data_IF_346230711592
#
_entry.id   IF_346230711592
#
_cell.length_a   1.000
_cell.length_b   1.000
_cell.length_c   1.000
_cell.angle_alpha   90.00
_cell.angle_beta   90.00
_cell.angle_gamma   90.00
#
_symmetry.space_group_name_H-M   'P 1'
#
loop_
_entity.id
_entity.type
_entity.pdbx_description
1 polymer ?
#
# COMPACT_ATOMS: atom_id res chain seq x y z
N UNK A 1 2.95 25.65 -1.08
CA UNK A 1 4.06 25.42 -1.17
C UNK A 1 4.97 25.45 0.04
N UNK A 2 5.22 26.33 0.67
CA UNK A 2 5.85 26.57 2.49
C UNK A 2 5.59 25.65 3.73
N UNK A 3 3.93 25.47 3.58
CA UNK A 3 3.19 24.58 4.39
C UNK A 3 3.68 23.32 4.09
N UNK A 4 3.84 22.59 2.46
CA UNK A 4 3.87 21.36 2.05
C UNK A 4 5.50 20.90 2.23
N UNK A 5 6.51 21.50 1.72
CA UNK A 5 7.76 21.69 2.11
C UNK A 5 7.49 21.36 4.04
N UNK A 6 7.29 22.06 4.53
CA UNK A 6 7.43 21.76 6.09
C UNK A 6 6.89 21.08 6.38
N UNK A 7 5.71 20.37 6.32
CA UNK A 7 4.96 19.22 6.40
C UNK A 7 5.62 18.04 6.04
N UNK A 8 6.11 17.84 4.88
CA UNK A 8 6.87 17.02 4.42
C UNK A 8 8.51 16.66 5.17
N UNK A 9 9.22 18.04 5.62
CA UNK A 9 10.49 17.71 6.16
C UNK A 9 10.02 17.39 7.67
N UNK A 10 9.11 17.49 8.45
CA UNK A 10 8.28 16.96 9.72
C UNK A 10 8.36 15.66 9.35
N UNK A 11 7.94 14.75 8.48
CA UNK A 11 7.29 13.56 8.52
C UNK A 11 8.72 13.22 7.97
N UNK A 12 9.94 13.49 7.46
CA UNK A 12 10.96 13.26 7.00
C UNK A 12 12.14 13.24 8.58
N UNK A 13 11.90 14.02 8.93
CA UNK A 13 12.88 14.25 10.60
C UNK A 13 11.98 13.35 11.54
N UNK A 14 10.98 13.36 11.67
CA UNK A 14 10.20 11.99 12.21
C UNK A 14 11.16 10.87 12.35
N UNK A 15 11.31 10.11 10.85
CA UNK A 15 11.56 8.91 10.44
C UNK A 15 12.79 9.26 10.50
N UNK A 16 13.79 9.76 10.24
CA UNK A 16 14.86 10.22 10.99
C UNK A 16 15.24 9.88 12.38
N UNK A 17 14.68 10.60 13.15
CA UNK A 17 14.38 10.71 14.77
C UNK A 17 14.16 8.85 15.24
N UNK A 18 13.34 8.45 14.43
CA UNK A 18 13.09 6.91 14.54
C UNK A 18 14.40 6.06 14.23
N UNK A 19 15.29 6.16 13.04
CA UNK A 19 16.00 5.61 12.74
C UNK A 19 17.16 5.88 13.55
N UNK A 20 17.26 7.41 14.06
CA UNK A 20 18.19 7.13 14.84
C UNK A 20 18.09 7.13 16.78
N UNK A 21 16.49 6.87 17.22
CA UNK A 21 16.86 5.97 18.30
C UNK A 21 16.51 4.77 18.47
N UNK A 22 16.47 3.73 17.03
CA UNK A 22 16.49 2.75 16.74
C UNK A 22 17.82 2.42 17.08
N UNK A 23 19.24 3.19 16.44
CA UNK A 23 20.60 3.37 16.35
C UNK A 23 21.36 3.15 17.67
N UNK A 24 20.33 4.28 18.91
CA UNK A 24 20.97 4.27 20.28
C UNK A 24 20.49 2.89 21.00
N UNK A 25 19.57 2.12 20.14
CA UNK A 25 19.12 1.05 21.01
C UNK A 25 17.80 1.41 21.74
N UNK A 26 17.25 2.52 21.73
CA UNK A 26 16.42 2.42 22.57
C UNK A 26 14.33 2.23 21.97
N UNK A 27 15.18 1.63 20.68
CA UNK A 27 14.32 0.70 20.15
C UNK A 27 14.66 -0.53 19.31
N UNK A 28 13.98 -1.29 18.95
CA UNK A 28 14.37 -2.89 18.27
C UNK A 28 13.25 -2.60 17.30
N UNK A 29 13.88 -3.83 16.06
CA UNK A 29 13.16 -3.98 14.99
C UNK A 29 11.96 -4.26 15.21
N UNK A 30 11.56 -5.21 16.14
CA UNK A 30 10.37 -5.81 16.71
C UNK A 30 9.24 -5.04 16.90
N UNK A 31 9.72 -3.72 17.31
CA UNK A 31 8.75 -2.67 17.95
C UNK A 31 8.16 -2.23 16.86
N UNK A 32 8.64 -2.64 15.72
CA UNK A 32 7.33 -2.10 14.35
C UNK A 32 5.97 -3.01 14.31
N UNK A 33 6.34 -4.12 15.03
CA UNK A 33 4.71 -4.95 14.82
C UNK A 33 3.93 -3.93 16.09
N UNK A 34 4.41 -3.32 17.13
CA UNK A 34 3.42 -2.67 18.44
C UNK A 34 3.35 -1.56 17.43
N UNK A 35 4.14 -0.74 16.82
CA UNK A 35 3.33 0.47 16.02
C UNK A 35 2.24 -0.15 14.76
N UNK A 36 2.56 -1.02 13.99
CA UNK A 36 1.79 -1.51 13.22
C UNK A 36 0.49 -1.81 13.58
N UNK A 37 0.16 -2.19 14.99
CA UNK A 37 -0.85 -2.60 15.28
C UNK A 37 -1.60 -1.59 16.07
N UNK A 38 -1.06 -0.52 16.38
CA UNK A 38 -1.73 0.75 17.21
C UNK A 38 -2.34 1.72 15.83
N UNK A 39 -1.69 1.62 14.74
CA UNK A 39 -1.80 1.85 13.59
C UNK A 39 -3.10 0.90 12.72
N UNK A 40 -3.36 -0.05 12.51
CA UNK A 40 -3.92 -1.08 11.72
C UNK A 40 -5.27 -1.06 13.13
N UNK A 41 -5.07 -0.71 14.26
CA UNK A 41 -6.43 -1.52 15.16
C UNK A 41 -7.38 0.13 15.85
N UNK A 42 -6.06 1.27 16.00
CA UNK A 42 -6.77 2.19 16.39
C UNK A 42 -6.60 3.77 15.41
N UNK A 43 -5.77 4.16 15.14
CA UNK A 43 -5.40 5.43 14.42
C UNK A 43 -5.87 5.19 13.03
N UNK A 44 -5.77 3.84 12.62
CA UNK A 44 -6.09 4.49 11.06
C UNK A 44 -7.87 4.21 10.87
N UNK A 45 -8.25 3.04 11.62
CA UNK A 45 -9.73 3.20 12.12
C UNK A 45 -10.21 4.07 12.48
N UNK A 46 -9.55 5.00 13.32
CA UNK A 46 -10.34 6.39 13.76
C UNK A 46 -9.94 7.45 12.46
N UNK A 47 -8.81 7.51 11.91
CA UNK A 47 -8.44 8.26 10.82
C UNK A 47 -9.83 8.18 9.43
N UNK A 48 -9.94 7.51 9.39
CA UNK A 48 -11.03 6.86 8.60
C UNK A 48 -12.42 7.45 8.66
N UNK A 49 -12.68 7.20 10.45
CA UNK A 49 -14.32 7.38 10.73
C UNK A 49 -14.30 8.92 10.02
N UNK A 50 -12.73 9.79 10.84
CA UNK A 50 -13.01 11.18 10.93
C UNK A 50 -12.89 11.16 9.22
N UNK A 51 -12.02 11.25 8.45
CA UNK A 51 -12.18 11.75 6.85
C UNK A 51 -13.78 11.12 5.89
N UNK A 52 -14.20 10.03 6.83
CA UNK A 52 -15.59 9.65 5.80
C UNK A 52 -16.74 10.65 6.51
N UNK A 53 -16.06 11.22 7.48
CA UNK A 53 -17.34 12.49 8.28
C UNK A 53 -17.87 13.69 7.36
N UNK A 54 -19.33 12.87 6.96
CA UNK A 54 -19.85 13.87 6.20
C UNK A 54 -19.48 13.43 4.47
N UNK A 55 -18.63 12.82 4.06
CA UNK A 55 -18.48 12.16 2.92
C UNK A 55 -19.89 11.67 2.15
N UNK A 56 -20.45 12.11 0.91
CA UNK A 56 -21.11 11.82 -0.06
C UNK A 56 -20.80 10.55 -0.63
N UNK A 57 -21.42 9.33 -1.02
CA UNK A 57 -21.63 8.21 -2.19
C UNK A 57 -21.34 9.40 -3.35
N UNK A 58 -20.83 9.16 -4.28
CA UNK A 58 -21.01 9.28 -5.48
C UNK A 58 -20.40 8.59 -6.65
N UNK A 59 -19.99 8.37 -7.74
CA UNK A 59 -20.04 7.33 -9.06
C UNK A 59 -18.15 7.69 -8.89
N UNK A 60 -17.66 8.57 -8.51
CA UNK A 60 -15.87 8.73 -8.54
C UNK A 60 -15.70 7.33 -7.54
N UNK A 61 -16.19 7.03 -6.56
CA UNK A 61 -16.16 5.98 -5.48
C UNK A 61 -15.70 4.41 -6.06
N UNK A 62 -16.66 4.28 -6.97
CA UNK A 62 -16.52 2.93 -8.13
C UNK A 62 -15.20 3.35 -8.84
N UNK A 63 -15.40 4.83 -9.44
CA UNK A 63 -14.33 5.03 -10.39
C UNK A 63 -12.44 4.63 -9.52
N UNK A 64 -12.86 4.88 -8.61
CA UNK A 64 -11.36 5.11 -7.45
C UNK A 64 -11.31 3.27 -7.29
N UNK A 65 -12.14 2.52 -7.17
CA UNK A 65 -11.70 1.06 -7.23
C UNK A 65 -11.35 0.65 -8.49
N UNK A 66 -11.79 1.16 -9.30
CA UNK A 66 -11.21 0.49 -11.13
C UNK A 66 -10.06 0.75 -11.03
N UNK A 67 -9.72 2.20 -10.45
CA UNK A 67 -8.12 2.85 -11.02
C UNK A 67 -7.09 1.78 -10.33
N UNK A 68 -7.72 1.87 -8.82
CA UNK A 68 -6.47 0.84 -8.04
C UNK A 68 -6.68 -0.48 -8.73
N UNK A 69 -7.82 -1.52 -9.26
CA UNK A 69 -7.61 -2.25 -9.45
C UNK A 69 -6.78 -2.37 -11.01
N UNK A 70 -6.91 -1.81 -11.96
CA UNK A 70 -6.30 -1.28 -13.22
C UNK A 70 -5.11 -1.03 -13.27
N UNK A 71 -4.36 0.32 -12.21
CA UNK A 71 -3.19 0.14 -12.31
C UNK A 71 -2.09 -1.26 -11.79
N UNK A 72 -2.78 -1.52 -10.53
CA UNK A 72 -2.38 -2.81 -10.29
C UNK A 72 -2.05 -4.08 -11.38
N UNK A 73 -3.19 -4.46 -12.26
CA UNK A 73 -3.68 -4.83 -13.13
C UNK A 73 -2.41 -4.49 -14.14
N UNK A 74 -1.83 -3.60 -14.34
CA UNK A 74 -0.69 -3.10 -15.72
C UNK A 74 0.80 -3.38 -14.56
N UNK A 75 0.85 -3.43 -13.91
CA UNK A 75 2.09 -3.78 -12.68
C UNK A 75 2.41 -5.09 -12.56
N UNK A 76 1.16 -6.27 -12.46
CA UNK A 76 1.02 -7.07 -12.03
C UNK A 76 1.37 -8.22 -13.53
N UNK A 77 0.64 -7.67 -14.85
CA UNK A 77 1.40 -7.75 -16.51
C UNK A 77 2.88 -7.61 -16.88
N UNK A 78 3.18 -6.21 -16.42
CA UNK A 78 4.09 -5.68 -16.84
C UNK A 78 5.59 -6.35 -15.88
N UNK A 79 5.33 -6.65 -14.59
CA UNK A 79 6.17 -7.55 -13.74
C UNK A 79 6.43 -8.84 -13.80
N UNK A 80 5.03 -9.78 -14.63
CA UNK A 80 5.37 -11.42 -15.34
C UNK A 80 6.20 -11.00 -16.31
N UNK A 81 5.86 -9.88 -17.38
CA UNK A 81 6.50 -9.46 -18.78
C UNK A 81 8.09 -9.21 -18.56
N UNK A 82 8.68 -8.87 -17.12
CA UNK A 82 9.67 -8.32 -16.93
C UNK A 82 10.41 -9.37 -16.31
N UNK A 83 9.96 -10.21 -15.94
CA UNK A 83 10.48 -11.63 -15.62
C UNK A 83 10.19 -13.02 -16.20
N UNK A 84 9.78 -12.99 -17.76
CA UNK A 84 8.95 -14.54 -18.25
C UNK A 84 10.45 -15.32 -18.70
N UNK A 85 11.55 -14.40 -18.65
CA UNK A 85 12.77 -15.07 -18.94
C UNK A 85 14.08 -15.61 -17.60
N UNK A 86 12.92 -15.26 -16.44
CA UNK A 86 13.44 -15.40 -15.40
C UNK A 86 13.15 -17.03 -14.78
N UNK A 87 14.15 -17.06 -13.51
CA UNK A 87 13.59 -18.59 -13.37
C UNK A 87 12.01 -18.40 -12.69
N UNK A 88 11.70 -19.76 -12.10
CA UNK A 88 10.09 -19.88 -11.69
C UNK A 88 10.17 -18.96 -10.26
N UNK A 89 10.91 -19.00 -9.29
CA UNK A 89 11.06 -18.46 -8.32
C UNK A 89 11.57 -17.25 -7.91
N UNK A 90 12.45 -16.49 -9.13
CA UNK A 90 11.86 -15.11 -9.47
C UNK A 90 10.54 -14.84 -10.17
N UNK A 91 10.35 -15.21 -11.08
CA UNK A 91 8.82 -14.95 -11.73
C UNK A 91 7.66 -15.36 -10.45
N UNK A 92 7.94 -15.88 -9.14
CA UNK A 92 7.01 -15.70 -8.54
C UNK A 92 7.28 -14.73 -7.52
N UNK A 93 8.30 -14.23 -7.21
CA UNK A 93 9.05 -13.34 -6.49
C UNK A 93 8.82 -11.74 -7.00
N UNK A 94 8.73 -11.83 -8.76
CA UNK A 94 8.06 -10.62 -9.14
C UNK A 94 6.69 -10.32 -9.27
N UNK A 95 5.56 -11.47 -9.01
CA UNK A 95 4.57 -11.73 -9.03
C UNK A 95 4.00 -11.37 -7.99
N UNK A 96 4.38 -10.86 -6.49
CA UNK A 96 4.32 -10.73 -5.54
C UNK A 96 5.15 -8.99 -5.00
N UNK A 97 5.86 -8.70 -5.82
CA UNK A 97 6.60 -7.42 -5.75
C UNK A 97 6.00 -6.64 -6.51
N UNK A 98 5.55 -7.07 -7.73
CA UNK A 98 5.82 -5.72 -8.53
C UNK A 98 4.81 -4.78 -8.10
N UNK A 99 3.48 -5.32 -8.12
CA UNK A 99 2.46 -4.74 -7.92
C UNK A 99 2.33 -4.74 -5.82
N UNK A 100 1.01 -4.55 -6.13
CA UNK A 100 0.56 -4.11 -4.73
C UNK A 100 1.18 -2.55 -3.60
N UNK A 101 0.34 -2.29 -3.21
CA UNK A 101 0.57 -0.58 -2.40
C UNK A 101 0.38 -1.12 -1.05
N UNK A 102 1.45 -0.37 0.16
CA UNK A 102 0.91 -0.10 1.58
C UNK A 102 0.00 1.00 1.19
N UNK A 103 -0.93 1.18 1.06
CA UNK A 103 -2.34 2.02 1.87
C UNK A 103 -2.65 2.53 3.17
N UNK A 104 -2.89 1.58 3.53
CA UNK A 104 -3.55 1.44 4.84
C UNK A 104 -2.69 2.15 6.07
N UNK A 105 -0.90 1.45 5.55
CA UNK A 105 -0.23 1.75 7.13
C UNK A 105 0.63 3.21 6.60
N UNK A 106 1.04 3.44 5.23
CA UNK A 106 1.62 4.58 5.04
C UNK A 106 1.07 5.84 4.17
N UNK A 107 0.22 5.04 3.05
CA UNK A 107 -0.12 6.23 2.11
C UNK A 107 -1.47 7.32 2.68
N UNK A 108 -2.30 6.60 3.15
CA UNK A 108 -3.53 6.87 3.74
C UNK A 108 -2.84 8.00 4.56
N UNK A 109 -2.58 7.54 5.83
CA UNK A 109 -1.81 8.73 7.35
C UNK A 109 -1.02 9.78 6.41
N UNK A 110 -0.27 9.85 5.38
CA UNK A 110 0.57 10.30 4.82
C UNK A 110 -0.57 11.44 3.72
N UNK A 111 -1.00 10.78 3.04
CA UNK A 111 -1.64 11.91 1.83
C UNK A 111 -3.47 12.56 2.81
N UNK A 112 -4.00 11.84 3.42
CA UNK A 112 -4.71 12.46 4.34
C UNK A 112 -4.28 13.73 5.18
N UNK A 113 -3.19 13.98 4.91
CA UNK A 113 -2.63 15.85 6.19
C UNK A 113 -2.31 16.66 5.31
N UNK A 114 -2.57 16.72 3.52
CA UNK A 114 -2.43 17.24 2.20
C UNK A 114 -3.94 17.26 1.92
N UNK A 115 -4.50 16.23 1.81
CA UNK A 115 -6.06 15.98 0.80
C UNK A 115 -7.42 15.67 1.89
N UNK A 116 -7.52 16.03 3.06
CA UNK A 116 -8.38 15.54 3.83
C UNK A 116 -9.65 15.10 3.25
N UNK A 117 -9.88 15.59 2.44
CA UNK A 117 -11.64 15.93 1.54
C UNK A 117 -11.36 14.64 0.78
N UNK A 118 -10.01 13.98 0.62
CA UNK A 118 -9.63 13.26 -1.13
C UNK A 118 -9.75 11.80 0.01
N UNK A 119 -10.01 11.39 1.31
CA UNK A 119 -9.48 10.27 2.02
C UNK A 119 -10.45 9.50 1.67
N UNK A 120 -12.16 9.46 1.70
CA UNK A 120 -12.80 8.33 0.56
C UNK A 120 -11.99 7.90 -0.44
N UNK A 121 -11.65 8.48 -1.26
CA UNK A 121 -11.08 8.25 -2.72
C UNK A 121 -9.89 7.71 -2.59
N UNK A 122 -8.93 7.59 -1.79
CA UNK A 122 -7.98 6.85 -1.49
C UNK A 122 -8.36 5.43 -0.88
N UNK A 123 -9.30 5.43 -0.21
CA UNK A 123 -9.35 4.50 0.43
C UNK A 123 -10.54 3.31 -0.60
N UNK A 124 -11.09 3.89 -1.18
CA UNK A 124 -12.10 3.29 -2.40
C UNK A 124 -10.80 2.64 -3.28
N UNK A 125 -9.81 3.33 -3.58
CA UNK A 125 -8.58 2.75 -4.56
C UNK A 125 -7.64 1.75 -3.37
N UNK A 126 -7.61 1.60 -2.67
CA UNK A 126 -7.21 0.64 -1.45
C UNK A 126 -8.24 -0.69 -1.51
N UNK A 127 -9.48 -0.28 -1.51
CA UNK A 127 -10.41 -1.70 -1.84
C UNK A 127 -9.74 -1.89 -3.46
N UNK A 128 -9.68 -1.52 -4.92
CA UNK A 128 -9.30 -2.22 -5.80
C UNK A 128 -7.82 -2.90 -5.73
N UNK A 129 -6.97 -1.68 -5.06
CA UNK A 129 -5.91 -2.73 -4.57
C UNK A 129 -6.08 -4.35 -3.72
N UNK A 130 -6.91 -3.91 -2.91
CA UNK A 130 -6.62 -5.03 -2.00
C UNK A 130 -7.12 -6.46 -2.45
N UNK A 131 -7.67 -6.53 -4.19
CA UNK A 131 -7.60 -7.57 -4.60
C UNK A 131 -6.52 -8.27 -5.53
N UNK A 132 -5.46 -7.12 -5.34
CA UNK A 132 -3.89 -7.68 -5.82
C UNK A 132 -2.83 -7.96 -4.71
N UNK A 133 -3.14 -7.63 -3.40
CA UNK A 133 -2.24 -7.48 -2.39
C UNK A 133 -2.82 -8.82 -1.08
N UNK A 134 -4.08 -8.63 -1.21
CA UNK A 134 -4.88 -9.62 -0.32
C UNK A 134 -4.81 -11.37 -1.06
N UNK A 135 -4.16 -11.82 -2.45
CA UNK A 135 -4.96 -12.85 -2.79
C UNK A 135 -3.99 -13.34 -4.62
N UNK A 136 -4.70 -11.73 -5.35
CA UNK A 136 -4.23 -12.33 -6.84
C UNK A 136 -3.12 -12.65 -6.79
N UNK A 137 -1.81 -11.76 -6.75
CA UNK A 137 -0.36 -11.94 -6.65
C UNK A 137 -0.03 -13.10 -6.04
N UNK A 138 -0.11 -13.64 -4.64
CA UNK A 138 -0.10 -14.96 -3.95
C UNK A 138 -0.25 -15.70 -4.99
N UNK A 139 -1.70 -15.74 -5.80
CA UNK A 139 -1.96 -16.61 -6.49
C UNK A 139 -1.70 -17.00 -7.45
N UNK A 140 -1.01 -16.00 -8.16
CA UNK A 140 0.16 -16.25 -9.35
C UNK A 140 1.34 -16.40 -8.91
N UNK A 141 1.86 -16.03 -8.09
CA UNK A 141 3.08 -16.96 -7.50
C UNK A 141 3.18 -18.29 -7.38
N UNK A 142 1.86 -18.40 -6.63
CA UNK A 142 1.71 -20.05 -6.46
C UNK A 142 2.02 -20.82 -7.52
N UNK A 143 1.10 -20.29 -8.65
CA UNK A 143 1.23 -20.93 -9.93
C UNK A 143 2.50 -21.45 -10.34
N UNK A 144 3.51 -20.36 -9.99
CA UNK A 144 4.98 -20.26 -11.23
C UNK A 144 5.40 -20.94 -10.13
N UNK A 145 5.47 -21.09 -9.06
CA UNK A 145 6.41 -22.53 -7.86
C UNK A 145 5.64 -23.86 -8.06
N UNK A 146 4.16 -23.76 -8.56
CA UNK A 146 3.65 -25.40 -9.46
C UNK A 146 3.75 -25.85 -10.20
N UNK A 147 4.24 -24.51 -11.31
CA UNK A 147 4.71 -25.01 -12.42
C UNK A 147 6.74 -25.11 -12.23
N UNK A 148 7.45 -24.86 -11.13
CA UNK A 148 8.32 -24.99 -11.05
C UNK A 148 8.56 -27.02 -10.78
N UNK A 149 8.07 -27.04 -10.11
CA UNK A 149 7.60 -28.15 -9.54
C UNK A 149 7.25 -29.43 -10.14
N UNK A 150 6.39 -28.73 -11.09
CA UNK A 150 6.27 -29.97 -12.47
C UNK A 150 7.44 -30.49 -13.45
N UNK A 151 8.12 -29.13 -13.19
CA UNK A 151 9.35 -29.39 -14.71
C UNK A 151 10.34 -29.76 -14.09
N UNK A 152 10.20 -30.30 -12.91
CA UNK A 152 11.81 -30.99 -11.92
C UNK A 152 11.02 -32.30 -11.56
N UNK A 153 9.84 -32.91 -11.70
CA UNK A 153 9.52 -34.05 -11.55
C UNK A 153 9.53 -34.35 -9.84
N UNK A 154 9.13 -33.11 -9.24
CA UNK A 154 8.90 -32.97 -7.26
C UNK A 154 7.56 -33.35 -7.10
N UNK A 155 7.65 -34.37 -5.89
CA UNK A 155 6.25 -34.27 -5.70
C UNK A 155 5.25 -33.11 -5.55
N UNK A 156 4.16 -33.10 -6.04
CA UNK A 156 3.10 -32.14 -6.21
C UNK A 156 2.50 -31.29 -4.71
N UNK A 157 3.43 -30.04 -5.40
CA UNK A 157 2.09 -29.10 -3.94
C UNK A 157 0.62 -29.16 -4.74
N UNK A 158 -0.22 -30.06 -4.24
CA UNK A 158 -1.35 -29.80 -4.53
C UNK A 158 -1.85 -28.91 -4.41
N UNK A 159 -2.42 -27.66 -5.81
CA UNK A 159 -2.95 -27.09 -6.05
C UNK A 159 -4.49 -27.08 -5.39
N UNK A 160 -5.11 -26.96 -4.18
CA UNK A 160 -5.99 -27.59 -3.61
C UNK A 160 -7.22 -26.06 -4.52
N UNK A 161 -8.03 -26.43 -5.48
CA UNK A 161 -8.72 -25.14 -5.70
C UNK A 161 -9.14 -24.30 -4.73
N UNK A 162 -9.68 -24.87 -3.87
CA UNK A 162 -9.90 -24.08 -2.31
C UNK A 162 -9.11 -22.40 -2.26
N UNK A 163 -7.39 -22.80 -2.56
CA UNK A 163 -6.91 -21.76 -1.76
C UNK A 163 -6.64 -20.53 -2.95
N UNK A 164 -7.23 -20.61 -4.05
CA UNK A 164 -7.35 -19.25 -5.12
C UNK A 164 -9.41 -18.78 -5.13
N UNK A 165 -9.74 -19.02 -4.36
CA UNK A 165 -11.45 -18.81 -4.73
C UNK A 165 -11.38 -17.36 -4.31
N UNK A 166 -12.18 -16.69 -5.00
CA UNK A 166 -12.85 -15.39 -5.36
C UNK A 166 -13.32 -15.50 -3.34
N UNK A 167 -14.43 -16.57 -3.05
CA UNK A 167 -14.78 -16.42 -1.62
C UNK A 167 -13.37 -16.51 -0.69
N UNK A 168 -12.35 -16.71 -1.02
CA UNK A 168 -11.10 -16.32 0.15
C UNK A 168 -10.73 -15.72 0.04
N UNK A 169 -10.53 -14.59 -1.16
CA UNK A 169 -10.19 -13.39 -1.23
C UNK A 169 -11.33 -12.34 -0.76
N UNK A 170 -12.24 -12.31 -0.86
CA UNK A 170 -13.69 -12.05 -0.59
C UNK A 170 -13.43 -12.08 1.53
N UNK A 171 -13.49 -12.78 1.54
CA UNK A 171 -13.22 -13.59 3.24
C UNK A 171 -12.31 -12.94 4.14
N UNK A 172 -10.66 -12.53 3.25
CA UNK A 172 -9.58 -11.79 3.52
C UNK A 172 -9.94 -10.72 3.56
N UNK A 173 -10.91 -10.18 3.11
CA UNK A 173 -11.26 -8.33 2.56
C UNK A 173 -11.98 -8.14 4.34
N UNK A 174 -12.84 -9.13 4.63
CA UNK A 174 -13.57 -8.94 5.95
C UNK A 174 -13.26 -9.44 6.63
N UNK A 175 -11.93 -9.37 6.99
CA UNK A 175 -11.12 -10.02 7.94
C UNK A 175 -9.99 -8.75 8.46
N UNK A 176 -9.98 -7.94 7.55
CA UNK A 176 -9.28 -6.69 7.66
C UNK A 176 -10.23 -5.31 8.32
N UNK A 177 -9.82 -4.54 9.83
CA UNK A 177 -10.24 -3.94 10.51
C UNK A 177 -10.20 -2.67 9.26
N UNK A 178 -9.50 -1.98 8.96
CA UNK A 178 -9.76 -1.09 8.38
C UNK A 178 -10.58 -1.25 6.79
N UNK A 179 -10.87 -2.24 6.31
CA UNK A 179 -12.10 -2.49 5.02
C UNK A 179 -13.23 -2.78 5.48
N UNK A 180 -13.42 -3.43 7.14
CA UNK A 180 -14.16 -2.84 7.62
C UNK A 180 -15.10 -2.02 7.93
N UNK A 181 -13.79 -1.10 8.27
CA UNK A 181 -14.43 0.34 8.98
C UNK A 181 -14.78 1.12 7.50
N UNK A 182 -14.22 1.17 6.14
CA UNK A 182 -14.27 1.90 4.98
C UNK A 182 -15.92 1.00 4.65
N UNK A 183 -16.23 0.11 4.60
CA UNK A 183 -17.40 -0.42 4.40
C UNK A 183 -18.43 -0.34 4.90
N UNK A 184 -18.45 0.09 6.75
CA UNK A 184 -19.47 0.60 7.23
C UNK A 184 -19.50 2.09 6.91
N UNK A 185 -18.26 3.07 7.07
CA UNK A 185 -18.58 4.52 6.66
C UNK A 185 -19.16 4.64 5.33
N UNK A 186 -18.90 3.63 4.44
CA UNK A 186 -19.50 4.08 2.83
C UNK A 186 -21.06 3.78 2.95
N UNK A 187 -21.50 2.53 3.54
CA UNK A 187 -22.99 2.46 4.06
C UNK A 187 -23.05 3.60 4.83
N UNK A 188 -23.02 4.00 5.81
CA UNK A 188 -23.26 5.08 6.54
C UNK A 188 -23.86 6.28 5.85
N UNK A 189 -22.93 6.36 4.51
CA UNK A 189 -22.42 7.68 4.05
C UNK A 189 -23.42 7.82 2.99
N UNK A 190 -23.95 6.03 2.43
CA UNK A 190 -24.76 5.87 1.13
C UNK A 190 -26.46 6.00 1.85
N UNK A 191 -26.50 5.50 3.49
CA UNK A 191 -27.97 6.47 4.01
C UNK A 191 -27.57 7.45 4.70
N UNK A 192 -26.71 8.49 4.12
CA UNK A 192 -26.86 9.80 4.57
C UNK A 192 -26.99 9.56 6.40
N UNK A 193 -26.45 8.92 6.82
CA UNK A 193 -26.26 8.71 8.50
C UNK A 193 -24.94 9.70 9.02
N UNK A 194 -25.14 10.39 9.32
CA UNK A 194 -24.01 11.57 10.05
C UNK A 194 -23.77 10.71 11.82
N UNK A 195 -22.26 10.52 11.91
CA UNK A 195 -22.52 9.94 13.20
C UNK A 195 -22.35 11.30 14.46
N UNK A 196 -22.66 10.29 15.43
CA UNK A 196 -22.60 11.70 16.51
C UNK A 196 -21.47 12.63 16.84
N UNK A 197 -21.24 13.77 17.11
CA UNK A 197 -20.25 14.86 16.96
C UNK A 197 -19.08 14.35 18.35
N UNK A 198 -19.31 13.50 19.23
CA UNK A 198 -18.32 12.59 19.88
C UNK A 198 -17.69 11.98 19.75
N UNK A 199 -18.58 10.81 18.83
CA UNK A 199 -17.51 10.02 18.10
C UNK A 199 -16.61 10.65 16.99
N UNK A 200 -16.91 11.38 16.10
CA UNK A 200 -16.16 12.40 15.16
C UNK A 200 -15.40 12.64 16.34
N UNK A 201 -15.32 13.64 17.19
CA UNK A 201 -14.03 14.47 17.88
C UNK A 201 -13.41 12.98 18.40
N UNK A 202 -13.73 12.05 18.88
CA UNK A 202 -12.68 10.87 19.69
C UNK A 202 -12.00 10.46 18.31
N UNK A 203 -12.66 10.23 17.54
CA UNK A 203 -11.76 9.59 16.08
C UNK A 203 -11.28 10.48 15.63
N UNK A 204 -11.20 11.47 15.43
CA UNK A 204 -10.18 12.89 15.31
C UNK A 204 -8.88 13.01 15.98
N UNK A 205 -9.50 12.49 17.67
CA UNK A 205 -8.23 12.66 18.46
C UNK A 205 -7.30 11.76 18.52
N UNK A 206 -7.78 10.25 18.00
CA UNK A 206 -6.83 9.10 17.79
C UNK A 206 -6.13 9.19 16.60
N UNK A 207 -7.44 9.83 15.38
CA UNK A 207 -6.55 9.74 13.96
C UNK A 207 -5.58 10.77 13.88
N UNK A 208 -5.21 11.70 14.62
CA UNK A 208 -4.34 12.26 14.44
C UNK A 208 -2.83 12.28 14.65
N UNK A 209 -2.83 10.84 15.38
CA UNK A 209 -1.53 10.03 15.97
C UNK A 209 -1.11 9.19 14.48
N UNK A 210 -1.66 9.21 13.82
CA UNK A 210 -1.50 8.00 12.80
C UNK A 210 -0.58 8.46 11.77
N UNK A 211 -0.26 9.86 10.98
CA UNK A 211 0.69 10.02 10.40
C UNK A 211 2.13 9.64 11.50
N UNK A 212 2.31 10.37 12.29
CA UNK A 212 3.30 10.27 13.06
C UNK A 212 4.22 8.98 13.70
N UNK A 213 2.77 7.99 14.03
CA UNK A 213 3.04 6.43 13.83
C UNK A 213 3.43 5.78 12.87
N UNK A 214 3.29 5.87 11.89
CA UNK A 214 3.24 5.70 10.47
C UNK A 214 4.84 6.27 10.56
N UNK A 215 5.60 7.37 10.39
CA UNK A 215 6.73 7.81 10.02
C UNK A 215 7.87 6.83 11.15
N UNK A 216 7.13 7.16 12.28
CA UNK A 216 7.91 6.10 13.34
C UNK A 216 8.36 4.84 13.32
N UNK A 217 7.24 4.20 12.62
CA UNK A 217 7.04 2.81 12.25
C UNK A 217 7.84 2.59 11.17
N UNK A 218 8.23 2.87 10.05
CA UNK A 218 9.03 3.31 8.76
C UNK A 218 10.67 3.53 9.08
N UNK A 219 10.95 4.53 10.15
CA UNK A 219 12.27 5.03 10.72
C UNK A 219 12.86 3.31 11.46
N UNK A 220 12.08 3.23 11.80
CA UNK A 220 12.51 1.70 12.65
C UNK A 220 12.82 0.28 11.81
N UNK A 221 11.54 0.69 10.71
CA UNK A 221 12.03 -0.87 9.85
C UNK A 221 13.06 -0.25 8.49
N UNK A 222 13.56 0.67 8.71
CA UNK A 222 14.78 0.88 7.96
C UNK A 222 16.45 0.21 8.13
N UNK A 223 16.48 -0.44 7.31
CA UNK A 223 17.59 -1.69 6.78
C UNK A 223 18.51 -1.28 5.95
N UNK A 224 19.17 -1.26 5.35
CA UNK A 224 19.93 -0.84 3.80
C UNK A 224 21.24 -2.64 4.18
N UNK A 225 20.80 -3.35 4.23
CA UNK A 225 22.12 -4.71 4.20
C UNK A 225 21.59 -5.40 2.69
N UNK A 226 22.23 -5.31 1.67
CA UNK A 226 21.81 -5.53 0.33
C UNK A 226 22.82 -6.13 -0.41
N UNK A 227 22.73 -7.59 -1.09
CA UNK A 227 24.24 -8.00 -1.96
C UNK A 227 23.70 -7.24 -3.17
N UNK A 228 25.01 -7.48 -3.99
CA UNK A 228 24.71 -6.57 -5.60
C UNK A 228 23.82 -6.85 -6.18
N UNK A 229 23.39 -8.77 -6.02
CA UNK A 229 22.22 -9.04 -7.34
C UNK A 229 20.95 -8.98 -6.24
N UNK A 230 20.77 -8.71 -5.09
CA UNK A 230 19.07 -8.16 -4.69
C UNK A 230 19.09 -6.66 -5.24
N UNK A 231 20.18 -5.99 -5.16
CA UNK A 231 20.07 -4.28 -5.43
C UNK A 231 19.79 -4.28 -6.92
N UNK A 232 20.35 -4.98 -8.34
CA UNK A 232 20.17 -5.23 -9.20
C UNK A 232 18.52 -5.32 -9.37
N UNK A 233 17.97 -6.64 -8.77
CA UNK A 233 16.43 -6.66 -9.01
C UNK A 233 15.34 -5.97 -8.01
N UNK A 234 15.87 -5.40 -6.93
CA UNK A 234 14.99 -4.09 -6.54
C UNK A 234 15.19 -2.92 -6.88
N UNK A 235 16.03 -2.07 -8.08
CA UNK A 235 15.92 -1.19 -9.10
C UNK A 235 15.45 -1.30 -10.19
N UNK A 236 15.57 -2.99 -10.63
CA UNK A 236 14.35 -2.95 -11.54
C UNK A 236 12.93 -2.97 -11.15
N UNK A 237 12.42 -3.44 -10.32
CA UNK A 237 11.59 -3.63 -9.73
C UNK A 237 10.53 -1.96 -9.30
N UNK A 238 11.90 -1.22 -8.89
CA UNK A 238 11.74 0.16 -8.70
C UNK A 238 11.33 0.81 -9.44
N UNK A 239 11.92 0.72 -10.54
CA UNK A 239 12.00 1.35 -11.90
C UNK A 239 10.62 1.05 -13.09
N UNK A 240 10.07 -0.65 -12.39
CA UNK A 240 8.51 -0.71 -13.45
C UNK A 240 7.78 0.07 -12.38
N UNK A 241 7.74 0.13 -11.02
CA UNK A 241 6.88 0.31 -10.31
C UNK A 241 6.63 2.09 -10.51
N UNK A 242 7.58 2.77 -10.41
CA UNK A 242 7.17 4.52 -10.84
C UNK A 242 7.49 4.71 -11.88
N UNK A 243 7.87 3.87 -12.79
CA UNK A 243 7.58 4.17 -14.68
C UNK A 243 6.26 3.83 -14.67
N UNK A 244 5.33 2.91 -14.53
CA UNK A 244 3.85 2.65 -14.37
C UNK A 244 3.17 4.09 -13.51
N UNK A 245 3.55 4.14 -12.10
CA UNK A 245 3.21 5.11 -11.57
C UNK A 245 3.09 6.37 -12.16
N UNK A 246 4.37 7.11 -12.34
CA UNK A 246 4.33 8.27 -13.84
C UNK A 246 3.36 8.33 -14.96
N UNK A 247 3.32 6.99 -15.20
CA UNK A 247 2.35 7.32 -16.39
C UNK A 247 0.35 7.05 -16.11
N UNK A 248 0.45 6.43 -14.84
CA UNK A 248 -1.00 6.45 -13.86
C UNK A 248 -1.28 7.71 -13.88
N UNK A 249 0.02 8.47 -12.76
CA UNK A 249 -0.39 9.74 -12.04
C UNK A 249 -0.96 10.58 -13.14
N UNK A 250 0.30 10.80 -14.67
CA UNK A 250 -0.79 11.70 -15.58
C UNK A 250 -1.41 11.59 -16.28
N UNK A 251 -1.88 9.90 -16.30
CA UNK A 251 -3.97 9.52 -16.88
C UNK A 251 -4.63 10.31 -15.91
N UNK A 252 -4.09 9.57 -14.89
CA UNK A 252 -5.17 9.92 -13.40
C UNK A 252 -5.55 11.65 -13.50
N UNK A 253 -4.62 12.30 -13.52
CA UNK A 253 -4.65 13.93 -13.58
C UNK A 253 -4.94 14.83 -14.43
N UNK A 254 -4.38 14.31 -15.80
CA UNK A 254 -4.52 14.79 -16.92
C UNK A 254 -5.89 14.68 -18.12
N UNK A 255 -6.14 13.34 -17.65
CA UNK A 255 -7.28 12.59 -18.48
C UNK A 255 -8.27 12.57 -18.08
N UNK A 256 -8.33 11.98 -16.35
CA UNK A 256 -9.60 11.83 -15.89
C UNK A 256 -10.95 12.84 -15.78
N UNK A 257 -11.93 12.72 -15.97
CA UNK A 257 -13.05 13.25 -16.09
C UNK A 257 -13.27 13.34 -14.60
N UNK A 258 -12.87 13.85 -13.46
CA UNK A 258 -13.41 13.93 -12.12
C UNK A 258 -12.57 14.88 -11.18
N UNK A 259 -13.26 15.21 -9.82
CA UNK A 259 -13.03 15.99 -8.73
C UNK A 259 -11.48 16.52 -8.95
N UNK A 260 -10.84 17.68 -8.64
CA UNK A 260 -9.52 18.05 -8.16
C UNK A 260 -8.90 17.43 -7.27
N UNK A 261 -9.71 17.31 -6.49
CA UNK A 261 -8.76 16.38 -5.05
C UNK A 261 -8.94 14.83 -5.15
N UNK A 262 -9.71 14.36 -5.90
CA UNK A 262 -9.90 13.33 -6.00
C UNK A 262 -8.61 13.19 -7.32
N UNK A 263 -8.12 13.83 -8.45
CA UNK A 263 -7.35 13.41 -9.21
C UNK A 263 -5.80 13.35 -8.90
N UNK A 264 -5.73 15.04 -7.88
CA UNK A 264 -4.33 15.09 -7.03
C UNK A 264 -4.45 14.11 -6.21
N UNK A 265 -5.07 13.54 -5.42
CA UNK A 265 -4.52 12.20 -4.29
C UNK A 265 -4.43 11.22 -4.72
N UNK A 266 -5.21 10.78 -5.95
CA UNK A 266 -4.82 9.42 -6.68
C UNK A 266 -3.72 9.29 -7.60
N UNK A 267 -3.19 10.72 -7.97
CA UNK A 267 -2.04 10.88 -8.91
C UNK A 267 -1.03 11.09 -7.82
N UNK A 268 -1.25 11.30 -6.50
CA UNK A 268 -0.15 10.83 -5.47
C UNK A 268 -0.16 9.52 -4.83
N UNK A 269 -1.41 8.76 -4.60
CA UNK A 269 -1.33 7.22 -4.40
C UNK A 269 -0.90 6.65 -4.95
N UNK A 270 -0.82 6.13 -6.60
CA UNK A 270 -0.16 5.41 -7.46
C UNK A 270 1.57 5.63 -6.91
N UNK A 271 2.19 6.50 -6.21
CA UNK A 271 3.61 6.19 -5.97
C UNK A 271 3.90 5.81 -4.65
N UNK A 272 2.83 5.17 -4.00
CA UNK A 272 3.33 4.49 -3.04
C UNK A 272 3.95 3.32 -2.62
N UNK A 273 4.33 3.11 -1.24
CA UNK A 273 5.68 1.70 -1.58
C UNK A 273 4.79 0.58 -1.57
N UNK A 274 6.05 -0.20 -1.85
CA UNK A 274 5.06 -1.87 -1.88
C UNK A 274 4.98 -2.31 -0.56
N UNK A 275 3.76 -3.25 -0.99
CA UNK A 275 3.42 -4.13 0.24
C UNK A 275 3.60 -4.43 1.21
N UNK A 276 3.56 -4.65 2.29
CA UNK A 276 4.41 -5.44 2.88
C UNK A 276 4.11 -6.55 3.11
N UNK A 277 2.88 -6.95 2.90
CA UNK A 277 2.37 -8.26 2.83
C UNK A 277 3.61 -9.30 1.65
N UNK A 278 3.95 -8.72 0.98
CA UNK A 278 5.42 -9.25 0.01
C UNK A 278 5.78 -9.91 0.22
N UNK A 279 6.78 -10.06 1.85
CA UNK A 279 7.63 -10.64 2.33
C UNK A 279 6.78 -11.51 3.27
N UNK A 280 5.85 -11.49 3.64
CA UNK A 280 4.89 -13.56 4.26
C UNK A 280 4.56 -14.16 3.57
N UNK A 281 4.44 -13.48 1.73
CA UNK A 281 4.27 -14.31 1.07
C UNK A 281 5.23 -14.81 0.16
N UNK A 282 6.04 -14.64 -0.19
CA UNK A 282 7.63 -15.02 -0.51
C UNK A 282 7.99 -16.19 0.42
N UNK A 283 7.82 -15.83 2.06
CA UNK A 283 7.85 -17.13 2.98
C UNK A 283 7.20 -18.13 2.78
N UNK A 284 5.84 -17.90 2.61
CA UNK A 284 5.10 -19.00 2.72
C UNK A 284 5.14 -19.82 1.17
N UNK A 285 5.47 -18.94 0.28
CA UNK A 285 6.14 -19.78 -1.08
C UNK A 285 7.13 -20.31 -1.31
N UNK A 286 8.15 -20.30 -0.04
CA UNK A 286 9.69 -20.77 0.63
C UNK A 286 10.56 -20.03 -0.80
N UNK A 287 10.08 -19.08 -1.23
CA UNK A 287 11.75 -18.39 -1.77
C UNK A 287 12.18 -16.88 -1.22
N UNK A 288 13.14 -16.46 -1.65
CA UNK A 288 13.76 -15.46 -1.19
C UNK A 288 13.14 -14.47 -0.27
N UNK A 289 13.23 -13.91 -0.06
CA UNK A 289 12.82 -12.59 1.10
C UNK A 289 13.31 -11.68 0.90
N UNK A 290 14.52 -11.91 0.68
CA UNK A 290 15.60 -10.43 -0.04
C UNK A 290 15.06 -9.61 -0.62
N UNK A 291 14.62 -9.45 -1.14
CA UNK A 291 14.30 -8.70 -2.48
C UNK A 291 13.13 -7.93 -1.72
N UNK A 292 12.13 -8.41 -0.87
CA UNK A 292 11.02 -8.14 -0.59
C UNK A 292 11.30 -7.00 0.56
N UNK A 293 11.41 -7.72 1.43
CA UNK A 293 12.88 -7.27 2.68
C UNK A 293 13.45 -5.42 2.23
N UNK A 294 14.15 -5.95 0.83
CA UNK A 294 14.79 -4.47 1.00
C UNK A 294 14.05 -3.23 -0.01
N UNK A 295 13.39 -3.91 -0.68
CA UNK A 295 12.18 -3.42 -1.81
C UNK A 295 11.57 -2.13 -0.44
N UNK A 296 10.51 -3.12 0.14
CA UNK A 296 9.57 -2.40 1.04
C UNK A 296 9.70 -1.05 1.98
N UNK A 297 10.86 -0.86 2.48
CA UNK A 297 11.95 0.20 2.90
C UNK A 297 12.36 0.98 2.33
N UNK A 298 12.97 0.56 1.54
CA UNK A 298 13.64 1.63 0.03
C UNK A 298 12.37 2.53 -0.62
N UNK A 299 11.28 1.66 -1.01
CA UNK A 299 10.21 1.96 -1.64
C UNK A 299 9.33 3.00 -0.87
N UNK A 300 9.28 2.34 0.11
CA UNK A 300 8.92 3.56 1.50
C UNK A 300 9.52 5.11 1.65
N UNK A 301 10.60 5.23 1.79
CA UNK A 301 11.84 5.85 1.80
C UNK A 301 11.83 7.01 0.36
N UNK A 302 11.46 6.55 -0.66
CA UNK A 302 11.28 7.06 -1.81
C UNK A 302 9.90 7.29 -2.29
N UNK A 303 9.03 6.72 -1.99
CA UNK A 303 7.76 7.97 -2.28
C UNK A 303 7.63 8.62 -1.08
N UNK A 304 8.05 9.50 -0.46
CA UNK A 304 7.73 10.40 0.03
C UNK A 304 8.22 11.72 -0.55
N UNK A 305 9.72 11.72 -1.37
CA UNK A 305 9.87 12.70 -1.30
C UNK A 305 8.78 12.95 -2.65
N UNK A 306 9.03 11.59 -3.45
CA UNK A 306 7.98 11.44 -4.39
C UNK A 306 6.43 11.86 -5.02
N UNK A 307 6.16 11.92 -3.61
CA UNK A 307 4.67 12.25 -3.08
C UNK A 307 4.50 14.03 -3.33
N UNK A 308 5.77 14.13 -2.50
CA UNK A 308 5.54 15.58 -2.09
C UNK A 308 5.66 16.21 -3.51
N UNK A 309 6.51 15.90 -4.26
CA UNK A 309 6.95 16.64 -5.54
C UNK A 309 5.78 16.74 -6.65
N UNK A 310 4.70 15.42 -6.15
CA UNK A 310 3.33 15.34 -7.00
C UNK A 310 2.56 16.12 -6.91
N UNK A 311 2.62 16.23 -5.32
CA UNK A 311 1.53 17.72 -4.69
C UNK A 311 2.12 18.46 -5.01
N UNK A 312 3.15 19.24 -4.78
CA UNK A 312 3.95 20.63 -5.50
C UNK A 312 3.46 21.11 -6.56
N UNK A 313 3.30 20.38 -7.77
CA UNK A 313 3.30 20.39 -8.82
C UNK A 313 1.37 19.97 -9.19
N UNK A 314 0.49 19.76 -8.30
CA UNK A 314 -0.61 19.01 -8.81
C UNK A 314 -1.41 20.18 -7.90
N UNK A 315 -1.40 21.16 -6.66
CA UNK A 315 -1.82 21.69 -5.87
C UNK A 315 -1.27 23.58 -6.51
#
# INVERSE_FOLDING_TARGET
MIKIIATAAIYLLTMLLAYVLKKLGLFHKEDKRVLSNLIFYVTLPASLISGFSGAQVNIYYVVSILIGFGVNTVMVIAGQLAAAHKERDMQAIYAVNASGFNMACIAIPFLSNFYPAGVPYLCMFDVGDSFYTLGTTYAIAKMRISQKNKEQNTSEIKLNKSDIGVLEIVKSLFTSIPFDVYFIMTVLSFLNYRLPDIVIQAADFCGHGNGFLAMMMIGISFELNMSRETAGEVLHLLLLRYGIGIISAILIFCVLPAPLVMRQILAAAVFSSSAAVSIIYSEKLGVSTDIAAVLNPLSTALMIPIMVVVIAITM
#
